data_IF_447838705228
#
_entry.id   IF_447838705228
#
_cell.length_a   1.000
_cell.length_b   1.000
_cell.length_c   1.000
_cell.angle_alpha   90.00
_cell.angle_beta   90.00
_cell.angle_gamma   90.00
#
_symmetry.space_group_name_H-M   'P 1'
#
loop_
_entity.id
_entity.type
_entity.pdbx_description
1 polymer ?
#
# COMPACT_ATOMS: atom_id res chain seq x y z
N UNK A 1 -0.39 -41.36 28.40
CA UNK A 1 -1.33 -40.87 28.77
C UNK A 1 -1.31 -39.35 28.10
N UNK A 2 -2.70 -39.15 27.55
CA UNK A 2 -3.39 -37.90 27.06
C UNK A 2 -2.53 -36.86 26.24
N UNK A 3 -3.02 -36.64 24.69
CA UNK A 3 -3.06 -35.65 23.96
C UNK A 3 -4.30 -34.79 24.35
N UNK A 4 -4.32 -33.65 23.74
CA UNK A 4 -5.26 -32.40 24.07
C UNK A 4 -5.13 -31.59 23.05
N UNK A 5 -5.72 -31.85 21.94
CA UNK A 5 -6.39 -30.70 20.77
C UNK A 5 -7.61 -30.86 21.15
N UNK A 6 -8.17 -29.62 21.14
CA UNK A 6 -9.50 -29.36 21.15
C UNK A 6 -9.55 -28.19 20.27
N UNK A 7 -9.98 -27.93 19.16
CA UNK A 7 -11.72 -28.27 19.03
C UNK A 7 -11.97 -26.44 18.64
N UNK A 8 -12.01 -26.05 17.30
CA UNK A 8 -12.82 -26.07 16.24
C UNK A 8 -14.33 -26.22 16.60
N UNK A 9 -14.92 -24.87 16.60
CA UNK A 9 -16.45 -24.59 16.90
C UNK A 9 -17.08 -24.73 16.02
N UNK A 10 -17.64 -25.75 15.64
CA UNK A 10 -18.58 -25.65 14.18
C UNK A 10 -19.58 -24.76 14.59
N UNK A 11 -19.97 -24.84 13.56
CA UNK A 11 -21.37 -23.80 12.84
C UNK A 11 -22.91 -24.93 13.69
N UNK A 12 -23.59 -24.33 14.24
CA UNK A 12 -24.32 -24.95 14.34
C UNK A 12 -25.88 -24.48 13.49
N UNK A 13 -26.01 -25.35 12.24
CA UNK A 13 -27.18 -24.99 11.69
C UNK A 13 -28.52 -25.59 12.59
N UNK A 14 -29.41 -24.67 12.96
CA UNK A 14 -30.67 -24.84 13.37
C UNK A 14 -31.76 -24.76 12.11
N UNK A 15 -31.97 -26.15 11.58
CA UNK A 15 -33.19 -26.42 11.22
C UNK A 15 -34.69 -26.31 12.04
N UNK A 16 -35.51 -25.96 12.16
CA UNK A 16 -36.10 -25.94 12.84
C UNK A 16 -37.60 -25.81 11.58
N UNK A 17 -38.01 -27.23 11.37
CA UNK A 17 -39.35 -26.96 10.76
C UNK A 17 -40.64 -27.30 11.69
N UNK A 18 -41.40 -26.45 11.42
CA UNK A 18 -42.74 -26.18 12.10
C UNK A 18 -43.83 -25.61 11.60
N UNK A 19 -44.94 -25.97 10.96
CA UNK A 19 -46.32 -25.89 10.71
C UNK A 19 -46.91 -25.45 9.68
N UNK A 20 -47.43 -25.80 9.03
CA UNK A 20 -48.26 -25.89 7.78
C UNK A 20 -49.41 -24.66 8.45
N UNK A 21 -49.82 -23.80 8.67
CA UNK A 21 -50.94 -23.02 9.08
C UNK A 21 -51.37 -22.23 7.03
N UNK A 22 -51.73 -22.69 6.62
CA UNK A 22 -52.27 -21.81 5.90
C UNK A 22 -53.31 -20.56 5.80
N UNK A 23 -52.52 -19.36 5.14
CA UNK A 23 -53.39 -18.68 5.33
C UNK A 23 -53.18 -17.61 3.92
N UNK A 24 -54.03 -17.24 3.69
CA UNK A 24 -54.64 -16.69 2.37
C UNK A 24 -52.99 -15.34 2.02
N UNK A 25 -52.59 -16.17 1.21
CA UNK A 25 -51.50 -15.43 -0.05
C UNK A 25 -52.32 -14.26 -0.52
N UNK A 26 -52.31 -13.47 0.35
CA UNK A 26 -52.45 -11.61 -0.39
C UNK A 26 -51.15 -11.90 -1.23
N UNK A 27 -51.39 -11.62 -2.45
CA UNK A 27 -50.13 -11.89 -3.77
C UNK A 27 -49.60 -10.46 -3.08
N UNK A 28 -48.81 -10.92 -2.45
CA UNK A 28 -47.97 -9.66 -1.86
C UNK A 28 -46.92 -9.73 -3.43
N UNK A 29 -46.47 -8.79 -3.99
CA UNK A 29 -45.70 -8.51 -5.50
C UNK A 29 -44.80 -8.25 -4.22
N UNK A 30 -44.07 -9.10 -4.36
CA UNK A 30 -42.92 -8.77 -3.39
C UNK A 30 -41.74 -9.82 -3.99
N UNK A 31 -40.65 -8.89 -4.45
CA UNK A 31 -39.71 -9.64 -5.11
C UNK A 31 -39.16 -10.70 -4.04
N UNK A 32 -39.09 -12.01 -5.16
CA UNK A 32 -38.29 -13.11 -4.44
C UNK A 32 -37.10 -13.55 -3.84
N UNK A 33 -37.12 -13.69 -2.91
CA UNK A 33 -35.78 -13.97 -2.08
C UNK A 33 -34.25 -13.98 -2.78
N UNK A 34 -34.76 -14.57 -3.90
CA UNK A 34 -33.49 -15.53 -4.92
C UNK A 34 -33.17 -14.09 -5.51
N UNK A 35 -34.21 -12.98 -5.99
CA UNK A 35 -33.99 -11.65 -6.63
C UNK A 35 -33.18 -10.56 -6.00
N UNK A 36 -33.60 -10.99 -4.80
CA UNK A 36 -32.66 -10.16 -3.32
C UNK A 36 -31.49 -10.40 -3.14
N UNK A 37 -31.17 -12.21 -3.29
CA UNK A 37 -29.85 -12.92 -2.94
C UNK A 37 -29.23 -12.63 -4.40
N UNK A 38 -29.95 -12.22 -5.42
CA UNK A 38 -29.25 -11.95 -6.84
C UNK A 38 -28.58 -10.95 -7.08
N UNK A 39 -29.61 -9.54 -6.90
CA UNK A 39 -29.30 -7.79 -6.88
C UNK A 39 -28.21 -7.66 -5.87
N UNK A 40 -27.89 -8.38 -4.25
CA UNK A 40 -27.23 -7.86 -3.49
C UNK A 40 -25.33 -8.86 -3.88
N UNK A 41 -25.56 -10.30 -4.56
CA UNK A 41 -24.46 -10.95 -5.31
C UNK A 41 -24.12 -9.89 -6.65
N UNK A 42 -24.67 -9.38 -7.05
CA UNK A 42 -24.24 -8.46 -8.36
C UNK A 42 -23.73 -7.42 -8.40
N UNK A 43 -24.24 -6.95 -6.92
CA UNK A 43 -23.32 -5.36 -6.29
C UNK A 43 -22.34 -5.83 -5.68
N UNK A 44 -21.81 -7.10 -4.89
CA UNK A 44 -20.76 -7.81 -4.30
C UNK A 44 -19.38 -7.44 -5.34
N UNK A 45 -20.17 -8.45 -6.63
CA UNK A 45 -19.18 -8.61 -7.97
C UNK A 45 -18.72 -7.17 -8.24
N UNK A 46 -19.91 -5.88 -8.52
CA UNK A 46 -19.18 -5.20 -9.22
C UNK A 46 -18.09 -4.33 -8.03
N UNK A 47 -18.14 -4.04 -6.93
CA UNK A 47 -17.77 -3.80 -5.86
C UNK A 47 -16.43 -4.91 -6.02
N UNK A 48 -16.01 -5.83 -5.75
CA UNK A 48 -15.02 -6.56 -6.09
C UNK A 48 -13.81 -6.28 -7.47
N UNK A 49 -14.73 -6.14 -8.70
CA UNK A 49 -14.58 -5.62 -9.70
C UNK A 49 -13.99 -4.21 -9.80
N UNK A 50 -14.46 -3.29 -9.31
CA UNK A 50 -13.87 -1.88 -9.06
C UNK A 50 -12.77 -2.01 -8.22
N UNK A 51 -12.34 -2.55 -6.90
CA UNK A 51 -11.41 -2.77 -6.31
C UNK A 51 -9.81 -3.70 -6.95
N UNK A 52 -10.31 -4.45 -7.58
CA UNK A 52 -9.39 -4.67 -8.54
C UNK A 52 -8.98 -3.80 -9.61
N UNK A 53 -9.86 -2.90 -10.36
CA UNK A 53 -9.62 -2.30 -11.14
C UNK A 53 -8.66 -1.14 -10.43
N UNK A 54 -9.74 -0.39 -9.23
CA UNK A 54 -8.62 0.70 -8.44
C UNK A 54 -7.44 -0.07 -8.08
N UNK A 55 -6.65 -1.19 -7.87
CA UNK A 55 -5.88 -1.36 -7.50
C UNK A 55 -4.51 -1.79 -8.26
N UNK A 56 -5.01 -1.91 -9.54
CA UNK A 56 -4.23 -2.70 -11.12
C UNK A 56 -3.85 -0.92 -11.03
N UNK A 57 -4.77 0.34 -10.81
CA UNK A 57 -4.39 1.19 -11.52
C UNK A 57 -3.05 2.22 -10.75
N UNK A 58 -3.44 2.13 -9.34
CA UNK A 58 -2.42 2.46 -8.40
C UNK A 58 -1.11 1.38 -8.68
N UNK A 59 -1.31 0.49 -8.99
CA UNK A 59 0.09 -0.51 -8.99
C UNK A 59 0.73 0.22 -10.74
N UNK A 60 -0.42 0.39 -11.20
CA UNK A 60 0.58 1.18 -12.99
C UNK A 60 1.60 2.26 -12.81
N UNK A 61 0.49 3.10 -11.78
CA UNK A 61 1.17 4.44 -11.56
C UNK A 61 2.38 4.26 -10.54
N UNK A 62 2.08 3.17 -9.81
CA UNK A 62 3.45 3.10 -8.92
C UNK A 62 4.75 3.16 -9.40
N UNK A 63 4.70 1.49 -10.78
CA UNK A 63 5.57 1.36 -11.39
C UNK A 63 6.04 2.68 -12.39
N UNK A 64 5.24 3.40 -12.65
CA UNK A 64 5.39 4.46 -13.70
C UNK A 64 6.42 5.23 -12.72
N UNK A 65 6.12 5.79 -12.02
CA UNK A 65 6.76 6.94 -10.83
C UNK A 65 8.03 6.00 -10.38
N UNK A 66 8.07 4.62 -10.08
CA UNK A 66 9.46 3.71 -9.68
C UNK A 66 10.24 3.92 -10.99
N UNK A 67 10.10 4.24 -12.24
CA UNK A 67 10.87 3.57 -13.55
C UNK A 67 11.44 5.11 -13.60
N UNK A 68 10.64 6.02 -13.34
CA UNK A 68 11.04 8.01 -13.76
C UNK A 68 12.18 8.36 -12.67
N UNK A 69 12.45 7.52 -11.62
CA UNK A 69 14.01 8.10 -11.13
C UNK A 69 14.89 8.59 -11.11
N UNK A 70 15.59 7.78 -12.94
CA UNK A 70 16.87 7.98 -13.81
C UNK A 70 16.58 8.82 -14.66
N UNK A 71 15.18 9.32 -14.92
CA UNK A 71 14.76 10.28 -16.33
C UNK A 71 13.99 11.47 -15.76
N UNK A 72 12.90 11.47 -14.82
CA UNK A 72 11.72 12.76 -14.60
C UNK A 72 13.05 13.16 -13.66
N UNK A 73 13.02 14.42 -13.78
CA UNK A 73 14.06 15.71 -13.16
C UNK A 73 13.39 16.62 -11.72
N UNK A 74 13.87 16.54 -10.73
CA UNK A 74 13.59 16.93 -10.09
C UNK A 74 14.08 18.66 -9.53
N UNK A 75 13.59 19.77 -9.18
CA UNK A 75 13.76 21.08 -8.87
C UNK A 75 13.65 21.00 -7.74
N UNK A 76 15.32 20.97 -7.03
CA UNK A 76 15.50 20.85 -5.35
C UNK A 76 15.95 22.49 -5.07
N UNK A 77 15.26 22.90 -3.98
CA UNK A 77 16.00 23.84 -3.18
C UNK A 77 15.75 24.02 -1.52
N UNK A 78 16.61 23.48 -1.18
CA UNK A 78 17.33 22.91 0.10
C UNK A 78 17.90 23.34 0.60
N UNK A 79 17.84 23.44 2.04
CA UNK A 79 18.65 23.41 3.20
C UNK A 79 18.24 23.13 4.40
N UNK A 80 19.01 22.30 5.26
CA UNK A 80 18.04 21.75 6.28
C UNK A 80 19.15 19.88 6.44
N UNK A 81 18.09 19.28 7.11
CA UNK A 81 18.39 17.68 7.26
C UNK A 81 18.25 17.02 6.28
N UNK A 82 19.23 16.11 5.90
CA UNK A 82 19.08 15.10 4.72
C UNK A 82 17.74 14.42 5.01
N UNK A 83 17.46 13.74 6.10
CA UNK A 83 16.02 13.11 6.23
C UNK A 83 14.75 12.95 5.78
N UNK A 84 14.61 14.54 5.94
CA UNK A 84 13.05 15.11 5.51
C UNK A 84 13.31 15.36 3.25
N UNK A 85 14.43 15.81 2.79
CA UNK A 85 14.67 15.11 1.36
C UNK A 85 14.52 14.00 0.93
N UNK A 86 15.54 12.66 1.52
CA UNK A 86 15.66 11.47 1.27
C UNK A 86 14.37 10.80 1.24
N UNK A 87 12.86 11.21 2.29
CA UNK A 87 11.42 11.17 2.13
C UNK A 87 11.08 11.23 1.28
N UNK A 88 11.38 12.86 0.59
CA UNK A 88 10.37 13.14 -0.51
C UNK A 88 10.96 12.62 -1.51
N UNK A 89 11.99 12.76 -2.03
CA UNK A 89 12.96 11.73 -2.74
C UNK A 89 11.75 10.39 -3.31
N UNK A 90 12.10 9.80 -2.24
CA UNK A 90 11.06 8.06 -2.07
C UNK A 90 9.82 8.68 -2.48
N UNK A 91 9.14 9.45 -2.18
CA UNK A 91 7.58 9.71 -2.16
C UNK A 91 7.23 9.99 -3.63
N UNK A 92 8.21 10.79 -4.15
CA UNK A 92 8.10 11.22 -5.08
C UNK A 92 8.22 10.07 -6.59
N UNK A 93 9.11 9.42 -6.41
CA UNK A 93 9.37 8.24 -7.28
C UNK A 93 8.50 6.57 -6.56
N UNK A 94 8.44 6.76 -5.61
CA UNK A 94 7.15 5.66 -5.31
C UNK A 94 8.41 4.49 -4.63
N UNK A 95 9.08 5.07 -4.15
CA UNK A 95 9.72 4.35 -3.48
C UNK A 95 9.76 4.25 -1.82
N UNK A 96 10.01 3.24 -1.03
CA UNK A 96 10.08 3.16 0.62
C UNK A 96 11.25 3.10 1.23
N UNK A 97 11.08 4.59 2.06
CA UNK A 97 12.16 4.91 2.29
C UNK A 97 12.44 4.23 4.15
N UNK A 98 13.50 3.52 4.14
CA UNK A 98 14.00 2.69 5.45
C UNK A 98 15.28 3.38 5.84
N UNK A 99 15.39 3.26 6.98
CA UNK A 99 16.84 3.03 7.70
C UNK A 99 16.92 2.19 8.93
N UNK A 100 18.20 2.37 8.91
CA UNK A 100 18.95 1.02 9.76
C UNK A 100 20.23 1.10 10.42
N UNK A 101 20.77 0.60 11.39
CA UNK A 101 22.00 1.04 11.93
C UNK A 101 21.55 1.88 13.31
N UNK A 102 22.87 2.21 14.17
CA UNK A 102 22.36 3.32 15.06
C UNK A 102 22.62 4.51 14.99
N UNK A 103 21.59 5.18 14.64
CA UNK A 103 20.93 6.78 14.74
C UNK A 103 21.88 7.63 14.93
N UNK A 104 22.37 8.69 14.22
CA UNK A 104 22.92 9.75 14.52
C UNK A 104 22.77 10.74 14.13
N UNK A 105 23.43 12.32 14.27
CA UNK A 105 22.93 13.46 13.23
C UNK A 105 23.54 13.22 12.28
N UNK A 106 22.99 13.73 11.25
CA UNK A 106 23.44 13.97 9.73
C UNK A 106 23.84 15.16 9.61
N UNK A 107 25.05 15.81 8.66
CA UNK A 107 25.67 17.34 8.56
C UNK A 107 24.04 17.24 7.78
N UNK A 108 23.94 18.63 7.63
CA UNK A 108 23.31 19.58 6.57
C UNK A 108 23.72 19.31 5.32
N UNK A 109 22.39 19.14 4.37
CA UNK A 109 22.89 19.24 3.04
C UNK A 109 22.10 20.70 2.36
N UNK A 110 22.69 21.37 1.24
CA UNK A 110 22.40 22.04 0.90
C UNK A 110 22.58 22.28 -0.98
N UNK A 111 21.28 22.13 -1.35
CA UNK A 111 20.82 22.67 -2.22
C UNK A 111 20.00 23.77 -3.08
N UNK A 112 20.57 24.69 -3.69
CA UNK A 112 20.51 25.64 -4.22
C UNK A 112 20.00 25.53 -5.74
N UNK A 113 18.45 25.58 -6.15
CA UNK A 113 18.05 25.31 -7.03
C UNK A 113 18.53 24.51 -8.01
N UNK A 114 19.28 23.23 -7.54
CA UNK A 114 19.39 21.92 -8.46
C UNK A 114 18.47 21.64 -9.14
N UNK A 115 18.76 21.12 -10.47
CA UNK A 115 17.54 20.40 -11.37
C UNK A 115 18.35 19.11 -11.85
N UNK A 116 18.49 18.17 -10.84
CA UNK A 116 18.70 16.82 -11.23
C UNK A 116 17.40 15.40 -11.18
N UNK A 117 17.84 14.45 -11.51
CA UNK A 117 16.96 13.04 -11.16
C UNK A 117 17.19 12.45 -10.01
N UNK A 118 16.40 11.59 -9.96
CA UNK A 118 15.97 11.26 -8.26
C UNK A 118 17.31 10.22 -8.26
N UNK A 119 18.11 9.33 -8.78
CA UNK A 119 19.74 9.02 -8.88
C UNK A 119 20.72 9.82 -8.60
N UNK A 120 20.71 11.13 -9.52
CA UNK A 120 21.66 12.17 -9.00
C UNK A 120 21.40 12.92 -7.52
N UNK A 121 20.02 13.18 -7.22
CA UNK A 121 19.93 13.83 -5.85
C UNK A 121 20.21 13.09 -4.70
N UNK A 122 20.17 11.84 -4.69
CA UNK A 122 20.01 10.88 -3.80
C UNK A 122 21.94 11.02 -4.00
N UNK A 123 22.49 10.55 -4.68
CA UNK A 123 23.94 10.49 -5.20
C UNK A 123 24.82 11.31 -4.30
N UNK A 124 23.98 12.74 -4.72
CA UNK A 124 24.13 14.27 -4.23
C UNK A 124 23.75 14.16 -2.69
N UNK A 125 23.06 14.11 -2.40
CA UNK A 125 23.01 13.61 -0.97
C UNK A 125 23.85 12.91 -0.30
N UNK A 126 24.18 11.49 -0.84
CA UNK A 126 25.13 10.65 -0.20
C UNK A 126 26.80 11.52 -0.07
N UNK A 127 26.66 12.21 -0.92
CA UNK A 127 28.22 12.71 -0.77
C UNK A 127 28.39 14.08 0.31
N UNK A 128 27.47 14.43 1.06
CA UNK A 128 27.11 15.08 2.19
C UNK A 128 27.75 14.41 3.33
N UNK A 129 27.22 12.90 3.14
CA UNK A 129 27.15 11.90 4.79
C UNK A 129 28.46 11.47 4.62
N UNK A 130 28.77 12.04 5.65
CA UNK A 130 29.98 11.32 6.21
C UNK A 130 30.45 9.65 6.85
N UNK A 131 28.80 9.57 7.52
CA UNK A 131 28.78 8.43 8.79
C UNK A 131 27.34 7.69 8.38
N UNK A 132 27.19 7.92 7.01
CA UNK A 132 25.81 7.35 6.71
C UNK A 132 25.93 6.70 4.72
N UNK A 133 25.62 5.37 4.51
CA UNK A 133 25.04 5.81 3.27
C UNK A 133 24.06 5.21 2.99
N UNK A 134 23.46 5.83 1.48
CA UNK A 134 22.21 5.53 0.80
C UNK A 134 22.28 4.79 -0.18
N UNK A 135 21.70 3.09 0.00
CA UNK A 135 21.37 2.73 -1.13
C UNK A 135 19.89 2.60 -1.92
N UNK A 136 20.11 2.56 -3.01
CA UNK A 136 18.87 2.91 -3.78
C UNK A 136 18.57 1.17 -4.58
N UNK A 137 17.40 0.95 -3.88
CA UNK A 137 17.29 -1.04 -4.21
C UNK A 137 16.26 -0.96 -5.04
N UNK A 138 16.23 -0.94 -7.00
CA UNK A 138 15.36 -1.16 -7.46
C UNK A 138 14.61 -2.54 -7.44
N UNK A 139 15.19 -3.50 -6.90
CA UNK A 139 14.17 -4.67 -6.73
C UNK A 139 13.78 -4.71 -5.10
N UNK A 140 13.33 -4.80 -4.15
CA UNK A 140 12.99 -4.06 -3.05
C UNK A 140 12.12 -2.82 -3.15
N UNK A 141 12.25 -1.97 -4.15
CA UNK A 141 11.90 -0.67 -4.25
C UNK A 141 11.65 0.45 -3.05
N UNK A 142 12.86 0.16 -2.84
CA UNK A 142 13.59 0.96 -1.56
C UNK A 142 14.55 1.57 -1.53
N UNK A 143 14.70 2.68 -0.71
CA UNK A 143 15.96 3.86 -0.19
C UNK A 143 15.99 3.36 1.12
N UNK A 144 17.41 3.18 1.37
CA UNK A 144 17.69 2.25 2.38
C UNK A 144 19.23 3.28 2.80
N UNK A 145 18.81 4.14 4.07
CA UNK A 145 19.77 5.11 4.46
C UNK A 145 20.39 4.09 5.74
N UNK A 146 21.67 3.67 5.79
CA UNK A 146 22.66 2.87 6.70
C UNK A 146 23.55 3.99 7.71
N UNK A 147 23.55 4.25 8.63
CA UNK A 147 24.05 4.42 9.76
C UNK A 147 25.42 3.75 9.80
N UNK A 148 26.69 4.23 9.85
CA UNK A 148 27.94 3.81 10.26
C UNK A 148 28.84 4.00 11.36
#
# INVERSE_FOLDING_TARGET
MKHNKKLLSVVAIGLMMSGCASRDVTQLNVASPLSIISEASQEALIAQQNLKNSSAIQMQTVQKKQGSINHDLLNIDYIGDPIPLIKSISSQYGYRFVEAGPTHELPIVNFNKKRLTGVEALRDVSAYLNTASITLDHQNKSILLTYN
#
